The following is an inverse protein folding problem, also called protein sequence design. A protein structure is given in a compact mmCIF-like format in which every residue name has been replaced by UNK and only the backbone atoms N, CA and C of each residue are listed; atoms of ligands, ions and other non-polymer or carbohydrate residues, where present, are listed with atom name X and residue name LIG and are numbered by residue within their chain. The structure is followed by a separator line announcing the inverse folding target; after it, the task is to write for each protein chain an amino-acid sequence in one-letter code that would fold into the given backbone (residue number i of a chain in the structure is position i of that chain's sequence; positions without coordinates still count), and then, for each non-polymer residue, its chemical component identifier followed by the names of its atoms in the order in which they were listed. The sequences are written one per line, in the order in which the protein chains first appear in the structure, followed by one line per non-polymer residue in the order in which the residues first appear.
data_IF_955750857356
#
_entry.id   IF_955750857356
#
_cell.length_a   1.000
_cell.length_b   1.000
_cell.length_c   1.000
_cell.angle_alpha   90.00
_cell.angle_beta   90.00
_cell.angle_gamma   90.00
#
_symmetry.space_group_name_H-M   'P 1'
#
loop_
_entity.id
_entity.type
_entity.pdbx_description
1 polymer ?
#
# COMPACT_ATOMS: atom_id res chain seq x y z
N UNK A 1 14.29 -7.87 7.54
CA UNK A 1 13.47 -6.39 6.79
C UNK A 1 14.27 -7.22 5.53
N UNK A 2 15.53 -7.55 4.92
CA UNK A 2 16.08 -8.29 3.85
C UNK A 2 15.33 -8.82 3.13
N UNK A 3 14.23 -10.14 3.85
CA UNK A 3 13.27 -10.50 3.04
C UNK A 3 12.23 -10.10 2.60
N UNK A 4 11.90 -8.63 3.14
CA UNK A 4 10.70 -7.81 2.47
C UNK A 4 11.13 -6.94 1.12
N UNK A 5 12.79 -6.47 1.42
CA UNK A 5 13.58 -6.12 0.01
C UNK A 5 13.30 -6.64 -0.84
N UNK A 6 13.58 -8.29 -0.82
CA UNK A 6 13.72 -8.90 -1.91
C UNK A 6 12.32 -9.55 -2.40
N UNK A 7 10.90 -9.29 -1.54
CA UNK A 7 9.68 -8.88 -2.41
C UNK A 7 9.51 -7.90 -3.46
N UNK A 8 10.46 -7.10 -3.27
CA UNK A 8 9.67 -5.85 -4.35
C UNK A 8 10.00 -6.49 -6.17
N UNK A 9 8.83 -6.75 -6.73
CA UNK A 9 8.72 -6.85 -8.00
C UNK A 9 9.60 -6.19 -8.78
N UNK A 10 10.66 -7.33 -9.64
CA UNK A 10 11.59 -6.37 -10.67
C UNK A 10 10.90 -5.85 -11.99
N UNK A 11 9.57 -6.07 -11.85
CA UNK A 11 9.07 -5.82 -13.43
C UNK A 11 8.81 -4.17 -13.40
N UNK A 12 8.91 -3.35 -14.76
CA UNK A 12 8.50 -2.24 -14.65
C UNK A 12 7.50 -1.95 -15.40
N UNK A 13 6.29 -2.44 -14.66
CA UNK A 13 5.43 -2.18 -15.29
C UNK A 13 4.75 -0.39 -15.78
N UNK A 14 4.98 -0.34 -17.05
CA UNK A 14 4.00 0.93 -17.55
C UNK A 14 2.58 1.15 -17.19
N UNK A 15 2.18 1.97 -15.90
CA UNK A 15 1.47 2.33 -15.49
C UNK A 15 0.58 3.28 -16.09
N UNK A 16 1.16 4.10 -17.58
CA UNK A 16 0.23 4.86 -18.13
C UNK A 16 -0.34 3.90 -19.43
N UNK A 17 0.67 2.90 -19.68
CA UNK A 17 -0.05 2.32 -20.87
C UNK A 17 -0.77 1.22 -20.33
N UNK A 18 -0.69 1.01 -19.24
CA UNK A 18 -1.69 -0.36 -18.54
C UNK A 18 -3.30 0.53 -18.22
N UNK A 19 -3.12 2.11 -17.77
CA UNK A 19 -4.22 2.80 -17.24
C UNK A 19 -5.23 3.27 -18.73
N UNK A 20 -3.88 3.38 -20.34
CA UNK A 20 -4.77 3.53 -21.07
C UNK A 20 -5.44 2.00 -21.54
N UNK A 21 -4.83 1.07 -21.55
CA UNK A 21 -5.41 -0.27 -21.83
C UNK A 21 -6.79 -0.66 -21.31
N UNK A 22 -6.95 -0.32 -19.93
CA UNK A 22 -8.42 -0.59 -18.73
C UNK A 22 -9.17 0.38 -19.18
N UNK A 23 -8.82 1.71 -19.43
CA UNK A 23 -10.21 2.73 -20.44
C UNK A 23 -10.54 1.95 -21.43
N UNK A 24 -9.53 1.70 -22.29
CA UNK A 24 -9.94 1.41 -23.88
C UNK A 24 -10.93 0.14 -24.06
N UNK A 25 -10.33 -0.74 -22.90
CA UNK A 25 -11.59 -2.03 -22.28
C UNK A 25 -12.68 -1.81 -21.73
N UNK A 26 -12.76 -0.50 -20.64
CA UNK A 26 -13.78 -0.25 -20.15
C UNK A 26 -14.67 0.65 -21.42
N UNK A 27 -14.66 1.32 -22.52
CA UNK A 27 -14.96 2.26 -23.59
C UNK A 27 -15.35 0.90 -24.62
N UNK A 28 -14.89 -0.30 -24.57
CA UNK A 28 -15.24 -0.97 -25.52
C UNK A 28 -16.44 -2.49 -24.87
N UNK A 29 -16.70 -2.16 -23.61
CA UNK A 29 -17.58 -2.69 -23.37
C UNK A 29 -18.77 -1.86 -22.95
N UNK A 30 -18.82 -0.19 -23.03
CA UNK A 30 -19.81 0.43 -23.32
C UNK A 30 -20.33 0.82 -24.71
N UNK A 31 -19.22 0.57 -25.71
CA UNK A 31 -19.80 0.38 -27.12
C UNK A 31 -20.66 -0.54 -27.82
N UNK A 32 -20.22 -2.26 -26.73
CA UNK A 32 -20.95 -3.29 -27.19
C UNK A 32 -22.18 -3.18 -26.17
N UNK A 33 -22.66 -2.74 -25.31
CA UNK A 33 -23.56 -2.64 -24.17
C UNK A 33 -24.39 -1.51 -25.06
N UNK A 34 -24.06 -0.91 -25.41
CA UNK A 34 -24.68 0.35 -25.94
C UNK A 34 -25.28 -0.92 -27.97
N UNK A 35 -24.53 -1.35 -28.07
CA UNK A 35 -24.85 -1.86 -29.47
C UNK A 35 -25.73 -3.08 -29.31
N UNK A 36 -25.92 -3.71 -28.12
CA UNK A 36 -26.89 -4.75 -27.50
C UNK A 36 -28.22 -4.03 -27.09
N UNK A 37 -28.18 -2.90 -26.45
CA UNK A 37 -29.29 -2.41 -26.25
C UNK A 37 -30.33 -1.71 -27.21
N UNK A 38 -29.22 -1.34 -28.37
CA UNK A 38 -30.49 -0.92 -29.83
C UNK A 38 -30.67 -2.52 -30.39
N UNK A 39 -29.79 -3.59 -30.27
CA UNK A 39 -30.86 -4.35 -31.07
C UNK A 39 -32.18 -4.91 -29.88
N UNK A 40 -31.49 -5.13 -28.68
CA UNK A 40 -33.17 -5.42 -27.64
C UNK A 40 -34.05 -4.56 -27.90
N UNK A 41 -34.23 -3.34 -28.07
CA UNK A 41 -35.06 -2.28 -28.56
C UNK A 41 -36.11 -2.99 -29.94
N UNK A 42 -34.84 -2.91 -31.25
CA UNK A 42 -35.30 -3.68 -32.52
C UNK A 42 -35.76 -4.98 -32.25
N UNK A 43 -35.56 -5.85 -31.85
CA UNK A 43 -36.26 -7.17 -30.99
C UNK A 43 -37.78 -6.91 -30.84
N UNK A 44 -37.48 -5.90 -29.71
CA UNK A 44 -39.18 -5.93 -29.04
C UNK A 44 -40.18 -5.59 -29.78
N UNK A 45 -39.53 -4.49 -30.69
CA UNK A 45 -40.50 -3.86 -32.01
C UNK A 45 -41.11 -5.25 -32.97
N UNK A 46 -39.90 -5.66 -33.89
CA UNK A 46 -40.40 -6.70 -34.30
C UNK A 46 -41.27 -8.16 -33.44
N UNK A 47 -40.75 -8.91 -32.44
CA UNK A 47 -41.27 -9.05 -31.28
C UNK A 47 -43.06 -8.81 -31.20
N UNK A 48 -43.24 -7.72 -31.55
CA UNK A 48 -44.36 -7.08 -30.71
C UNK A 48 -45.33 -7.30 -32.02
N UNK A 49 -44.88 -7.37 -33.72
CA UNK A 49 -45.39 -7.20 -34.88
C UNK A 49 -45.63 -8.92 -34.98
N UNK A 50 -44.81 -9.49 -34.62
CA UNK A 50 -44.88 -10.93 -34.69
C UNK A 50 -45.84 -11.41 -34.07
N UNK A 51 -45.97 -11.26 -32.80
CA UNK A 51 -47.35 -11.33 -32.17
C UNK A 51 -48.62 -11.06 -32.67
N UNK A 52 -48.79 -9.63 -32.98
CA UNK A 52 -49.93 -9.19 -33.71
C UNK A 52 -50.44 -10.37 -35.19
N UNK A 53 -49.19 -10.46 -35.39
CA UNK A 53 -49.22 -11.57 -37.08
C UNK A 53 -50.35 -13.08 -36.12
N UNK A 54 -49.54 -13.47 -35.09
CA UNK A 54 -49.50 -14.67 -34.89
C UNK A 54 -51.30 -14.79 -33.79
N UNK A 55 -51.65 -13.58 -33.75
CA UNK A 55 -53.19 -13.80 -32.97
C UNK A 55 -53.67 -13.42 -34.05
N UNK A 56 -53.64 -12.97 -35.31
CA UNK A 56 -54.38 -12.73 -36.43
C UNK A 56 -54.76 -14.10 -37.15
N UNK A 57 -53.47 -15.25 -37.38
CA UNK A 57 -53.47 -16.29 -37.91
C UNK A 57 -54.20 -17.56 -36.86
N UNK A 58 -54.61 -16.95 -35.67
CA UNK A 58 -55.22 -18.13 -34.93
C UNK A 58 -56.63 -17.67 -34.98
N UNK A 59 -57.30 -16.02 -35.45
CA UNK A 59 -58.66 -16.32 -35.18
C UNK A 59 -59.04 -16.15 -36.92
N UNK A 60 -57.69 -16.32 -37.94
CA UNK A 60 -58.53 -16.51 -39.50
C UNK A 60 -58.40 -17.54 -40.08
N UNK A 61 -59.33 -18.08 -40.55
CA UNK A 61 -59.95 -19.36 -41.19
C UNK A 61 -59.19 -19.50 -42.94
N UNK A 62 -58.20 -20.05 -42.80
CA UNK A 62 -57.14 -20.41 -44.04
C UNK A 62 -57.62 -21.48 -44.77
N UNK A 63 -58.27 -22.63 -43.95
CA UNK A 63 -59.15 -23.82 -44.35
C UNK A 63 -60.23 -23.19 -45.60
N UNK A 64 -61.28 -22.17 -44.90
CA UNK A 64 -62.23 -22.23 -45.82
C UNK A 64 -61.71 -21.24 -47.05
N UNK A 65 -60.64 -20.76 -46.85
CA UNK A 65 -59.88 -19.79 -48.32
C UNK A 65 -59.41 -20.67 -49.52
N UNK A 66 -58.63 -21.58 -49.05
CA UNK A 66 -58.15 -22.74 -49.77
C UNK A 66 -59.47 -23.49 -50.79
N UNK A 67 -60.13 -23.79 -49.46
CA UNK A 67 -61.42 -24.50 -49.86
C UNK A 67 -62.42 -23.98 -51.21
N UNK A 68 -62.19 -22.35 -50.74
CA UNK A 68 -63.32 -21.50 -52.09
C UNK A 68 -62.33 -21.43 -53.65
N UNK A 69 -60.62 -21.16 -53.05
CA UNK A 69 -60.06 -21.41 -54.41
C UNK A 69 -60.36 -22.60 -54.99
N UNK A 70 -60.46 -23.75 -54.52
CA UNK A 70 -60.40 -25.19 -54.69
C UNK A 70 -61.75 -25.02 -55.93
N UNK A 71 -62.69 -24.96 -55.07
CA UNK A 71 -64.27 -24.48 -55.61
C UNK A 71 -64.43 -23.91 -56.91
N UNK A 72 -63.63 -22.61 -56.59
CA UNK A 72 -63.25 -21.50 -57.92
C UNK A 72 -62.67 -22.43 -58.56
N UNK A 73 -61.79 -22.62 -59.44
CA UNK A 73 -61.02 -23.34 -59.89
C UNK A 73 -62.09 -24.63 -60.50
N UNK A 74 -62.57 -25.22 -60.05
CA UNK A 74 -63.18 -26.49 -60.34
C UNK A 74 -64.67 -25.79 -61.37
N UNK A 75 -64.85 -24.80 -61.06
CA UNK A 75 -66.19 -23.93 -61.52
C UNK A 75 -65.66 -23.32 -63.13
N UNK A 76 -63.93 -23.03 -63.42
CA UNK A 76 -63.83 -22.26 -64.40
C UNK A 76 -62.93 -23.30 -64.99
N UNK A 77 -62.74 -24.12 -64.75
CA UNK A 77 -62.82 -25.29 -65.34
C UNK A 77 -63.89 -26.30 -65.95
N UNK A 78 -64.50 -26.43 -65.37
CA UNK A 78 -65.93 -27.26 -66.20
C UNK A 78 -66.37 -26.22 -66.96
N UNK A 79 -66.50 -24.31 -66.57
CA UNK A 79 -66.77 -23.85 -68.04
C UNK A 79 -66.22 -23.77 -68.79
N UNK A 80 -64.87 -24.02 -69.30
CA UNK A 80 -64.01 -24.14 -70.19
C UNK A 80 -64.38 -25.39 -70.78
N UNK A 81 -64.35 -26.35 -70.61
CA UNK A 81 -65.50 -27.23 -70.46
C UNK A 81 -66.64 -27.69 -71.27
N UNK A 82 -67.69 -26.97 -71.10
CA UNK A 82 -68.68 -26.56 -71.45
C UNK A 82 -69.09 -25.76 -72.44
N UNK A 83 -68.10 -24.54 -72.60
CA UNK A 83 -67.89 -23.59 -73.72
C UNK A 83 -67.56 -24.46 -74.88
N UNK A 84 -66.24 -25.23 -74.62
CA UNK A 84 -65.85 -26.07 -75.80
C UNK A 84 -66.76 -27.25 -76.73
N UNK A 85 -67.94 -27.99 -75.38
CA UNK A 85 -68.80 -28.34 -75.81
C UNK A 85 -70.00 -27.20 -76.93
N UNK A 86 -69.69 -26.77 -76.24
CA UNK A 86 -70.82 -25.20 -76.68
C UNK A 86 -70.31 -25.09 -78.41
N UNK A 87 -68.66 -24.53 -78.28
CA UNK A 87 -68.81 -24.75 -79.64
C UNK A 87 -68.06 -25.14 -80.58
N UNK A 88 -68.36 -26.91 -80.58
CA UNK A 88 -68.47 -27.64 -81.08
C UNK A 88 -69.94 -27.99 -81.54
N UNK A 89 -70.85 -27.91 -81.14
CA UNK A 89 -72.00 -28.28 -80.94
C UNK A 89 -73.18 -27.00 -82.13
N UNK A 90 -72.66 -25.49 -81.98
CA UNK A 90 -72.72 -24.54 -82.55
C UNK A 90 -72.27 -24.78 -84.24
N UNK A 91 -70.65 -25.23 -84.12
CA UNK A 91 -70.26 -25.69 -85.62
C UNK A 91 -70.58 -26.84 -85.88
N UNK A 92 -71.59 -27.69 -85.53
CA UNK A 92 -72.33 -28.59 -86.05
C UNK A 92 -73.46 -28.15 -87.05
N UNK A 93 -74.35 -27.46 -86.16
CA UNK A 93 -75.59 -26.51 -86.05
C UNK A 93 -75.33 -25.58 -87.05
N UNK A 94 -74.18 -25.15 -87.29
CA UNK A 94 -73.83 -23.71 -89.02
C UNK A 94 -73.80 -25.08 -89.91
N UNK A 95 -73.05 -26.03 -90.00
CA UNK A 95 -72.63 -26.91 -90.72
C UNK A 95 -74.25 -27.17 -91.59
N UNK A 96 -75.11 -27.76 -90.90
CA UNK A 96 -76.44 -28.47 -90.79
C UNK A 96 -77.09 -27.68 -91.53
N UNK A 97 -77.58 -26.32 -90.86
CA UNK A 97 -77.96 -24.74 -91.36
C UNK A 97 -77.36 -24.62 -93.38
N UNK A 98 -75.99 -24.66 -93.36
CA UNK A 98 -75.57 -24.26 -94.73
C UNK A 98 -76.28 -25.28 -95.69
N UNK A 99 -76.07 -26.56 -94.99
CA UNK A 99 -76.50 -27.98 -95.82
C UNK A 99 -78.33 -28.09 -96.28
N UNK A 100 -78.68 -27.42 -95.46
CA UNK A 100 -80.06 -27.30 -95.44
C UNK A 100 -80.13 -26.32 -96.30
N UNK A 101 -79.92 -24.99 -95.93
CA UNK A 101 -79.72 -23.93 -97.40
C UNK A 101 -79.59 -24.23 -98.75
N UNK A 102 -78.73 -25.33 -98.95
CA UNK A 102 -78.67 -25.97 -100.56
C UNK A 102 -79.82 -26.19 -100.94
N UNK A 103 -81.16 -26.54 -100.36
CA UNK A 103 -82.38 -27.17 -100.83
C UNK A 103 -82.85 -25.69 -101.18
N UNK A 104 -82.87 -24.71 -101.16
CA UNK A 104 -83.96 -23.59 -101.18
C UNK A 104 -83.33 -23.03 -103.00
N UNK A 105 -82.11 -23.47 -103.03
CA UNK A 105 -81.52 -23.36 -104.45
C UNK A 105 -81.71 -24.51 -105.29
N UNK A 106 -82.54 -25.47 -105.34
CA UNK A 106 -83.00 -26.98 -105.97
C UNK A 106 -83.99 -26.47 -106.87
N UNK A 107 -84.22 -26.79 -108.04
CA UNK A 107 -85.60 -26.74 -108.70
C UNK A 107 -86.65 -27.93 -108.99
N UNK A 108 -86.03 -28.84 -108.33
CA UNK A 108 -86.24 -29.99 -108.90
C UNK A 108 -86.92 -30.68 -107.43
N UNK A 109 -87.09 -29.83 -106.02
CA UNK A 109 -87.76 -29.75 -104.78
C UNK A 109 -87.39 -31.63 -103.98
N UNK A 110 -88.22 -32.11 -104.19
CA UNK A 110 -88.21 -33.68 -103.44
C UNK A 110 -88.08 -34.59 -104.37
N UNK A 111 -88.65 -34.57 -105.60
CA UNK A 111 -88.23 -35.57 -106.49
C UNK A 111 -87.31 -36.43 -106.39
N UNK A 112 -85.89 -36.45 -106.55
CA UNK A 112 -85.05 -37.44 -106.03
C UNK A 112 -84.17 -37.76 -104.58
N UNK A 113 -85.26 -38.50 -103.95
CA UNK A 113 -84.75 -38.85 -102.44
C UNK A 113 -83.61 -40.10 -102.93
N UNK A 114 -83.18 -40.37 -103.68
CA UNK A 114 -81.68 -40.95 -103.17
C UNK A 114 -80.77 -40.58 -103.88
N UNK A 115 -80.58 -39.16 -104.00
CA UNK A 115 -79.54 -38.40 -104.46
C UNK A 115 -78.89 -38.08 -102.85
N UNK A 116 -77.77 -38.26 -102.58
CA UNK A 116 -76.72 -37.81 -101.57
C UNK A 116 -76.90 -36.68 -101.13
N UNK A 117 -77.47 -35.41 -101.89
CA UNK A 117 -77.05 -33.94 -101.18
C UNK A 117 -78.68 -33.56 -100.84
N UNK A 118 -79.44 -34.17 -101.80
CA UNK A 118 -80.91 -34.37 -100.73
C UNK A 118 -81.01 -34.63 -100.01
N UNK A 119 -80.52 -35.97 -99.89
CA UNK A 119 -81.37 -36.99 -98.34
C UNK A 119 -80.02 -36.32 -97.02
N UNK A 120 -78.94 -35.91 -97.44
CA UNK A 120 -78.25 -35.65 -96.41
C UNK A 120 -78.36 -34.12 -96.09
N UNK A 121 -79.04 -33.70 -96.97
CA UNK A 121 -79.55 -32.01 -96.34
C UNK A 121 -81.07 -32.37 -95.25
N UNK A 122 -81.65 -33.32 -95.97
CA UNK A 122 -83.18 -33.49 -95.13
C UNK A 122 -82.60 -34.09 -94.04
N UNK A 123 -81.46 -34.99 -93.45
CA UNK A 123 -80.75 -35.75 -92.35
C UNK A 123 -80.53 -34.03 -91.38
N UNK A 124 -80.01 -33.28 -92.04
CA UNK A 124 -79.53 -32.08 -91.45
C UNK A 124 -80.84 -31.60 -91.10
N UNK A 125 -81.32 -31.00 -91.70
CA UNK A 125 -82.88 -30.28 -91.57
C UNK A 125 -83.63 -31.15 -89.87
N UNK A 126 -83.17 -32.26 -90.46
CA UNK A 126 -84.14 -33.14 -89.50
C UNK A 126 -83.47 -33.10 -87.47
N UNK A 127 -81.86 -32.98 -88.23
CA UNK A 127 -81.04 -32.64 -86.69
C UNK A 127 -81.06 -31.54 -86.54
N UNK A 128 -81.30 -30.33 -87.05
CA UNK A 128 -81.49 -29.21 -86.74
C UNK A 128 -82.18 -28.47 -85.48
N UNK A 129 -82.92 -29.17 -85.23
CA UNK A 129 -83.97 -28.85 -84.09
C UNK A 129 -83.14 -29.38 -82.33
N UNK A 130 -82.46 -30.52 -82.90
CA UNK A 130 -81.95 -31.37 -81.70
C UNK A 130 -80.51 -30.43 -81.54
N UNK A 131 -80.20 -29.97 -82.44
CA UNK A 131 -78.67 -29.26 -82.42
C UNK A 131 -79.10 -27.93 -81.52
N UNK A 132 -80.22 -27.32 -81.85
CA UNK A 132 -80.52 -26.51 -81.33
C UNK A 132 -80.70 -26.20 -80.12
N UNK A 133 -81.63 -27.13 -79.44
CA UNK A 133 -82.05 -27.65 -78.22
C UNK A 133 -80.84 -27.66 -77.55
N UNK A 134 -79.52 -28.68 -77.85
CA UNK A 134 -78.21 -29.16 -76.98
C UNK A 134 -77.69 -27.61 -76.97
N UNK A 135 -77.60 -26.57 -78.03
CA UNK A 135 -77.12 -25.07 -78.19
C UNK A 135 -77.78 -24.67 -76.80
N UNK A 136 -78.99 -24.36 -76.73
CA UNK A 136 -79.62 -23.60 -75.42
C UNK A 136 -79.62 -24.00 -74.46
N UNK A 137 -79.64 -25.80 -74.76
CA UNK A 137 -79.38 -26.29 -73.39
C UNK A 137 -77.65 -26.23 -72.52
N UNK A 138 -76.91 -26.11 -73.30
CA UNK A 138 -75.34 -25.84 -72.95
C UNK A 138 -74.98 -24.45 -72.57
N UNK A 139 -75.80 -23.42 -73.63
CA UNK A 139 -75.90 -21.87 -72.87
C UNK A 139 -76.10 -21.43 -71.50
N UNK A 140 -77.69 -22.59 -71.32
CA UNK A 140 -78.16 -22.10 -70.21
C UNK A 140 -77.03 -22.68 -68.77
N UNK A 141 -76.76 -23.81 -68.94
CA UNK A 141 -75.92 -24.44 -68.29
C UNK A 141 -74.61 -23.19 -68.25
N UNK A 142 -73.84 -22.83 -68.82
CA UNK A 142 -73.01 -21.82 -68.87
C UNK A 142 -73.18 -20.16 -68.04
N UNK A 143 -74.75 -19.74 -68.64
CA UNK A 143 -75.04 -18.94 -67.95
C UNK A 143 -74.94 -19.22 -66.11
N UNK A 144 -76.00 -20.46 -65.79
CA UNK A 144 -76.17 -21.01 -64.67
C UNK A 144 -74.87 -21.02 -63.93
N UNK A 145 -73.67 -21.13 -64.43
CA UNK A 145 -72.36 -21.52 -63.93
C UNK A 145 -71.43 -20.03 -63.86
N UNK A 146 -71.63 -19.36 -64.89
CA UNK A 146 -71.29 -18.20 -64.82
C UNK A 146 -71.74 -17.01 -64.03
N UNK A 147 -73.04 -17.57 -63.56
CA UNK A 147 -73.42 -16.67 -62.10
C UNK A 147 -72.99 -17.47 -60.74
N UNK A 148 -72.56 -18.69 -60.45
CA UNK A 148 -72.22 -19.18 -59.84
C UNK A 148 -70.93 -18.76 -59.46
N UNK A 149 -69.94 -18.71 -60.66
CA UNK A 149 -68.61 -18.25 -60.60
C UNK A 149 -68.63 -16.90 -60.12
N UNK A 150 -69.65 -15.85 -60.60
CA UNK A 150 -69.13 -14.30 -60.17
C UNK A 150 -69.95 -14.00 -58.42
N UNK A 151 -70.76 -15.00 -57.81
CA UNK A 151 -70.92 -15.27 -56.76
C UNK A 151 -69.69 -15.73 -55.91
N UNK A 152 -68.51 -16.47 -56.25
CA UNK A 152 -67.39 -16.53 -55.40
C UNK A 152 -66.23 -15.96 -55.89
N UNK A 153 -66.68 -14.92 -56.93
CA UNK A 153 -65.22 -13.95 -56.95
C UNK A 153 -64.00 -14.98 -57.05
N UNK A 154 -63.17 -15.17 -58.13
CA UNK A 154 -62.27 -15.95 -58.01
C UNK A 154 -60.74 -14.65 -58.16
N UNK A 155 -61.49 -13.73 -58.07
CA UNK A 155 -60.12 -12.50 -58.42
C UNK A 155 -60.15 -11.66 -57.20
N UNK A 156 -61.11 -12.03 -56.35
CA UNK A 156 -61.33 -11.53 -54.79
C UNK A 156 -60.38 -12.32 -54.11
N UNK A 157 -60.67 -13.57 -53.75
CA UNK A 157 -59.97 -15.19 -53.11
C UNK A 157 -59.11 -15.31 -54.36
N UNK A 158 -58.56 -15.03 -55.63
CA UNK A 158 -56.77 -15.04 -55.29
C UNK A 158 -56.36 -13.49 -54.55
N UNK A 159 -56.52 -12.78 -54.80
CA UNK A 159 -56.28 -11.20 -53.52
C UNK A 159 -55.88 -12.09 -52.29
N UNK A 160 -56.70 -12.30 -51.90
CA UNK A 160 -56.86 -12.58 -50.20
C UNK A 160 -55.83 -13.36 -49.79
N UNK A 161 -55.88 -15.02 -51.11
CA UNK A 161 -54.94 -15.43 -50.88
C UNK A 161 -53.29 -15.03 -50.88
N UNK A 162 -53.22 -13.66 -51.86
CA UNK A 162 -51.72 -13.39 -51.54
C UNK A 162 -51.61 -12.39 -51.16
N UNK A 163 -52.43 -11.79 -50.31
CA UNK A 163 -52.72 -11.14 -49.09
C UNK A 163 -51.85 -12.30 -47.99
N UNK A 164 -52.58 -13.08 -47.65
CA UNK A 164 -52.12 -14.08 -46.74
C UNK A 164 -51.00 -14.91 -46.76
N UNK A 165 -50.48 -15.14 -48.14
CA UNK A 165 -49.39 -15.15 -48.45
C UNK A 165 -48.23 -14.32 -48.08
N UNK A 166 -48.83 -12.79 -47.85
CA UNK A 166 -47.38 -11.98 -47.76
C UNK A 166 -47.32 -11.90 -46.77
N UNK A 167 -48.79 -12.16 -46.19
CA UNK A 167 -47.97 -12.12 -43.95
C UNK A 167 -47.58 -12.99 -43.54
N UNK A 168 -47.84 -14.34 -44.43
CA UNK A 168 -46.80 -15.59 -43.78
C UNK A 168 -45.77 -15.41 -44.19
N UNK A 169 -44.94 -15.04 -45.39
CA UNK A 169 -43.92 -14.39 -45.33
C UNK A 169 -42.84 -13.29 -44.89
N UNK A 170 -44.06 -12.36 -44.21
CA UNK A 170 -43.11 -11.45 -43.04
C UNK A 170 -43.36 -11.85 -41.68
N UNK A 171 -44.19 -12.91 -41.28
CA UNK A 171 -44.05 -13.86 -40.02
C UNK A 171 -43.21 -14.48 -40.06
N UNK A 172 -42.16 -15.29 -41.15
CA UNK A 172 -41.19 -15.71 -41.49
C UNK A 172 -40.21 -14.85 -41.08
N UNK A 173 -40.02 -13.57 -41.64
CA UNK A 173 -39.12 -12.73 -42.07
C UNK A 173 -38.89 -12.18 -40.76
N UNK A 174 -39.88 -11.80 -40.04
CA UNK A 174 -39.83 -11.47 -38.99
C UNK A 174 -38.95 -12.51 -37.91
N UNK A 175 -39.57 -13.39 -37.25
CA UNK A 175 -38.78 -14.68 -36.62
C UNK A 175 -37.19 -15.07 -37.37
N UNK A 176 -36.60 -14.67 -37.94
CA UNK A 176 -35.51 -15.02 -38.59
C UNK A 176 -34.52 -13.60 -38.19
N UNK A 177 -35.50 -12.45 -38.14
CA UNK A 177 -34.83 -11.27 -37.52
C UNK A 177 -34.95 -11.36 -36.44
N UNK A 178 -35.54 -11.55 -35.45
CA UNK A 178 -35.61 -11.68 -33.78
C UNK A 178 -34.60 -12.59 -33.79
N UNK A 179 -34.42 -13.93 -34.02
CA UNK A 179 -33.09 -14.82 -34.04
C UNK A 179 -32.22 -14.38 -34.27
N UNK A 180 -31.68 -13.49 -35.12
CA UNK A 180 -30.93 -13.05 -35.50
C UNK A 180 -30.45 -11.91 -34.51
N UNK A 181 -31.53 -11.47 -33.85
CA UNK A 181 -30.88 -10.76 -33.12
C UNK A 181 -31.13 -11.38 -31.24
N UNK A 182 -31.33 -11.81 -31.30
CA UNK A 182 -30.99 -13.05 -30.24
C UNK A 182 -29.65 -13.33 -30.26
N UNK A 183 -29.23 -13.89 -31.18
CA UNK A 183 -27.33 -14.86 -31.74
C UNK A 183 -26.83 -13.30 -31.31
N UNK A 184 -27.06 -11.94 -31.84
CA UNK A 184 -25.88 -10.96 -32.03
C UNK A 184 -26.19 -10.72 -30.36
N UNK A 185 -27.38 -10.57 -29.31
CA UNK A 185 -26.98 -10.15 -28.46
C UNK A 185 -26.22 -10.97 -27.47
N UNK A 186 -26.66 -12.25 -27.53
CA UNK A 186 -25.61 -13.14 -26.92
C UNK A 186 -24.38 -13.47 -26.90
N UNK A 187 -24.07 -12.97 -28.21
CA UNK A 187 -22.85 -12.76 -28.57
C UNK A 187 -21.90 -11.71 -28.15
N UNK A 188 -22.44 -10.41 -27.61
CA UNK A 188 -22.28 -9.12 -27.36
C UNK A 188 -21.79 -9.46 -25.76
N UNK A 189 -23.08 -9.89 -25.40
CA UNK A 189 -23.42 -10.92 -23.73
C UNK A 189 -21.78 -11.26 -23.41
N UNK A 190 -21.46 -12.20 -24.50
CA UNK A 190 -20.09 -12.96 -24.23
C UNK A 190 -18.76 -11.71 -24.12
N UNK A 191 -18.67 -11.38 -25.23
CA UNK A 191 -17.43 -10.39 -25.23
C UNK A 191 -17.47 -9.09 -24.46
N UNK A 192 -18.62 -8.95 -23.70
CA UNK A 192 -18.71 -7.96 -22.86
C UNK A 192 -18.01 -8.54 -21.86
N UNK A 193 -18.55 -10.14 -21.15
CA UNK A 193 -17.94 -10.97 -19.88
C UNK A 193 -16.28 -11.12 -20.36
N UNK A 194 -15.80 -11.60 -21.28
CA UNK A 194 -14.50 -11.72 -21.91
C UNK A 194 -13.93 -10.25 -20.93
N UNK A 195 -14.50 -9.05 -21.84
CA UNK A 195 -13.64 -7.74 -21.13
C UNK A 195 -13.81 -7.31 -19.98
N UNK A 196 -14.81 -8.01 -18.97
CA UNK A 196 -14.81 -8.00 -17.74
C UNK A 196 -13.42 -8.40 -16.76
N UNK A 197 -13.47 -9.91 -17.23
CA UNK A 197 -12.06 -10.83 -16.81
C UNK A 197 -11.13 -10.28 -17.04
N UNK A 198 -10.94 -9.52 -18.29
CA UNK A 198 -9.57 -8.72 -19.05
C UNK A 198 -9.56 -7.61 -17.88
N UNK A 199 -10.77 -6.77 -17.52
CA UNK A 199 -10.41 -5.69 -16.99
C UNK A 199 -10.21 -6.15 -15.60
N UNK A 200 -10.64 -7.00 -14.70
CA UNK A 200 -10.35 -7.72 -13.62
C UNK A 200 -8.64 -7.71 -13.53
N UNK A 201 -8.01 -8.56 -14.60
CA UNK A 201 -6.54 -9.11 -14.60
C UNK A 201 -5.49 -7.96 -14.23
N UNK A 202 -6.32 -6.39 -15.35
CA UNK A 202 -5.75 -5.48 -15.07
C UNK A 202 -5.61 -4.48 -13.98
N UNK A 203 -6.86 -4.41 -13.23
CA UNK A 203 -7.21 -3.75 -12.35
C UNK A 203 -5.95 -4.80 -10.62
N UNK A 204 -6.26 -5.52 -10.81
CA UNK A 204 -5.84 -6.36 -9.80
C UNK A 204 -4.13 -6.31 -10.14
N UNK A 205 -3.65 -6.23 -11.04
CA UNK A 205 -2.40 -6.19 -11.75
C UNK A 205 -2.04 -4.30 -11.20
N UNK A 206 -2.72 -3.43 -11.29
CA UNK A 206 -2.83 -1.94 -11.05
C UNK A 206 -2.74 -2.16 -9.30
N UNK A 207 -3.67 -2.77 -8.85
CA UNK A 207 -3.85 -2.57 -7.15
C UNK A 207 -2.22 -3.31 -6.47
N UNK A 208 -1.92 -4.13 -7.29
CA UNK A 208 -0.34 -5.09 -6.64
C UNK A 208 0.85 -3.54 -6.71
N UNK A 209 0.64 -2.64 -7.78
CA UNK A 209 1.59 -2.05 -8.53
C UNK A 209 1.52 -1.11 -7.42
N UNK A 210 0.64 -0.39 -6.93
CA UNK A 210 -0.31 0.44 -5.77
C UNK A 210 0.75 0.18 -4.65
N UNK A 211 0.12 -0.82 -4.34
CA UNK A 211 0.45 -1.18 -2.78
C UNK A 211 1.96 -1.67 -2.98
N UNK A 212 2.83 -2.24 -3.53
CA UNK A 212 3.88 -1.80 -3.82
C UNK A 212 4.66 -0.97 -3.73
N UNK A 213 4.48 0.39 -4.42
CA UNK A 213 4.67 2.01 -4.45
C UNK A 213 4.74 2.23 -2.69
N UNK A 214 3.24 2.32 -2.29
CA UNK A 214 2.97 2.91 -0.98
C UNK A 214 4.17 2.06 0.22
N UNK A 215 4.50 0.62 -0.08
CA UNK A 215 5.19 0.00 0.41
C UNK A 215 6.66 0.57 0.61
N UNK A 216 7.19 0.85 -0.87
CA UNK A 216 8.30 1.40 -1.06
C UNK A 216 8.45 2.74 0.09
N UNK A 217 7.83 3.61 -0.62
CA UNK A 217 7.36 4.84 0.14
C UNK A 217 7.68 4.90 1.50
N UNK A 218 6.50 3.86 2.65
CA UNK A 218 6.86 3.92 3.96
C UNK A 218 8.19 3.20 4.18
N UNK A 219 9.02 2.08 3.87
CA UNK A 219 10.11 1.80 3.88
C UNK A 219 10.92 2.83 3.94
N UNK A 220 11.08 3.82 3.08
CA UNK A 220 12.12 4.59 2.65
C UNK A 220 12.09 5.82 4.19
N UNK A 221 10.85 5.95 4.62
CA UNK A 221 10.36 6.33 5.81
C UNK A 221 11.16 6.29 6.90
N UNK A 222 10.60 4.98 7.06
CA UNK A 222 11.21 3.93 8.15
C UNK A 222 12.93 3.88 8.27
N UNK A 223 13.70 3.73 6.92
CA UNK A 223 14.92 4.26 7.06
C UNK A 223 15.57 5.70 6.89
N UNK A 224 15.17 6.63 7.45
CA UNK A 224 15.37 8.21 7.57
C UNK A 224 15.26 8.15 8.85
N UNK A 225 13.85 7.68 9.43
CA UNK A 225 14.06 7.44 11.27
C UNK A 225 15.07 6.87 11.61
N UNK A 226 15.33 5.85 11.36
CA UNK A 226 16.71 4.62 11.58
C UNK A 226 17.77 5.49 11.89
N UNK A 227 18.15 5.71 10.28
CA UNK A 227 19.41 6.94 10.42
C UNK A 227 19.42 8.16 11.62
N UNK A 228 18.02 8.60 11.86
CA UNK A 228 18.21 9.85 12.51
C UNK A 228 18.47 9.01 14.28
N UNK A 229 17.78 8.08 14.37
CA UNK A 229 17.51 7.60 15.83
C UNK A 229 19.19 7.16 15.97
N UNK A 230 19.80 6.24 14.80
CA UNK A 230 21.33 6.25 15.33
C UNK A 230 22.07 7.17 15.26
N UNK A 231 22.14 8.14 14.68
CA UNK A 231 22.81 9.75 14.80
C UNK A 231 22.40 10.14 16.09
N UNK A 232 21.30 10.34 17.21
CA UNK A 232 20.96 10.52 18.58
C UNK A 232 21.69 9.74 19.23
N UNK A 233 21.79 8.50 18.85
CA UNK A 233 21.97 7.32 19.86
C UNK A 233 23.73 7.83 20.15
N UNK A 234 24.44 7.75 18.89
CA UNK A 234 25.90 8.12 18.88
C UNK A 234 26.02 9.57 19.51
N UNK A 235 25.02 10.42 19.63
CA UNK A 235 25.49 11.95 20.31
C UNK A 235 25.48 11.55 21.45
N UNK A 236 24.13 10.94 21.89
CA UNK A 236 23.92 10.70 23.34
C UNK A 236 24.82 9.67 23.78
N UNK A 237 25.67 9.23 23.01
CA UNK A 237 26.60 8.05 23.64
C UNK A 237 28.23 9.04 23.75
N UNK A 238 28.33 9.85 22.60
CA UNK A 238 29.52 10.72 23.13
C UNK A 238 29.10 11.71 24.69
N UNK A 239 28.12 12.43 24.62
CA UNK A 239 27.80 13.16 25.50
C UNK A 239 27.81 12.75 27.14
N UNK A 240 27.24 11.20 26.99
CA UNK A 240 27.59 10.31 28.15
C UNK A 240 28.98 9.96 28.52
N UNK A 241 29.95 9.79 27.62
CA UNK A 241 31.23 9.80 27.63
C UNK A 241 31.74 11.30 28.14
N UNK A 242 31.42 12.48 27.73
CA UNK A 242 32.04 13.48 28.35
C UNK A 242 31.55 13.97 29.60
N UNK A 243 30.24 13.56 30.32
CA UNK A 243 29.91 13.45 31.39
C UNK A 243 30.40 12.87 31.81
N UNK A 244 31.15 11.13 31.61
CA UNK A 244 31.56 10.34 32.28
C UNK A 244 33.12 10.84 32.81
N UNK A 245 33.71 11.39 31.77
CA UNK A 245 35.16 12.07 31.88
C UNK A 245 34.99 12.94 33.02
N UNK A 246 33.85 13.73 32.73
CA UNK A 246 33.62 15.10 33.92
C UNK A 246 33.46 14.17 35.63
N UNK A 247 32.98 13.49 35.41
CA UNK A 247 32.85 12.60 36.94
C UNK A 247 33.95 12.59 37.56
N UNK A 248 34.69 11.68 36.35
CA UNK A 248 36.02 11.04 36.67
C UNK A 248 37.36 12.58 36.81
N UNK A 249 37.10 13.49 36.45
CA UNK A 249 38.08 14.54 36.84
C UNK A 249 36.87 15.44 38.18
N UNK A 250 36.05 15.41 38.57
CA UNK A 250 35.38 15.86 39.99
C UNK A 250 36.13 14.69 41.08
N UNK A 251 35.99 13.86 40.69
CA UNK A 251 36.82 12.38 41.49
C UNK A 251 38.21 12.80 41.67
N UNK A 252 38.64 13.01 40.55
CA UNK A 252 40.29 13.77 40.91
C UNK A 252 40.81 14.58 41.97
N UNK A 253 39.92 15.48 41.93
CA UNK A 253 39.99 17.24 42.67
C UNK A 253 39.34 16.79 43.54
N UNK A 254 38.52 15.94 44.35
CA UNK A 254 37.96 15.57 45.58
C UNK A 254 38.91 15.12 46.26
N UNK A 255 39.51 13.89 45.65
CA UNK A 255 40.51 13.28 46.53
C UNK A 255 41.94 14.00 46.80
N UNK A 256 42.53 15.24 45.50
CA UNK A 256 43.26 16.11 45.95
C UNK A 256 42.69 16.99 47.18
N UNK A 257 41.50 17.37 47.54
CA UNK A 257 41.62 18.57 48.15
C UNK A 257 41.13 17.48 49.24
N UNK A 258 41.27 16.46 49.75
CA UNK A 258 41.25 15.61 51.07
C UNK A 258 42.36 15.56 51.18
N UNK A 259 43.58 15.35 50.60
CA UNK A 259 44.73 14.66 51.25
C UNK A 259 45.36 16.53 51.69
N UNK A 260 45.15 17.36 50.58
CA UNK A 260 45.31 19.08 51.07
C UNK A 260 44.69 18.91 52.48
N UNK A 261 43.69 18.65 52.95
CA UNK A 261 42.88 19.07 54.11
C UNK A 261 43.52 18.08 55.18
N UNK A 262 43.88 16.68 54.96
CA UNK A 262 44.81 15.29 55.58
C UNK A 262 46.37 16.45 56.10
N UNK A 263 46.84 16.88 54.94
CA UNK A 263 48.36 17.81 55.29
C UNK A 263 48.18 18.87 56.27
N UNK A 264 47.31 19.93 55.98
CA UNK A 264 46.51 20.81 56.48
C UNK A 264 46.44 20.98 57.80
N UNK A 265 45.96 19.41 58.23
CA UNK A 265 45.57 18.88 59.74
C UNK A 265 46.32 18.60 60.23
N UNK A 266 47.50 17.79 59.87
CA UNK A 266 48.83 17.36 60.32
C UNK A 266 49.96 18.67 60.47
N UNK A 267 49.93 19.77 59.66
CA UNK A 267 50.96 20.75 59.58
C UNK A 267 50.42 21.90 60.92
N UNK A 268 49.00 21.73 60.68
CA UNK A 268 48.31 22.45 62.11
C UNK A 268 48.92 22.23 63.29
N UNK A 269 49.04 20.42 63.71
CA UNK A 269 49.19 19.82 64.81
C UNK A 269 50.77 20.09 64.87
N UNK A 270 51.54 19.91 64.18
CA UNK A 270 53.42 20.23 64.09
C UNK A 270 53.43 21.40 64.43
N UNK A 271 52.34 22.73 64.02
CA UNK A 271 52.61 23.76 64.68
C UNK A 271 52.02 24.39 66.15
N UNK A 272 51.17 23.44 66.60
CA UNK A 272 50.87 23.40 68.24
C UNK A 272 51.97 23.17 68.87
N UNK A 273 52.76 21.90 68.23
CA UNK A 273 53.27 21.26 69.45
C UNK A 273 54.73 22.13 69.16
N UNK A 274 54.88 22.69 68.22
CA UNK A 274 56.52 23.27 68.13
C UNK A 274 55.82 24.79 68.76
N UNK A 275 54.95 25.28 68.97
CA UNK A 275 54.45 26.52 70.13
C UNK A 275 54.67 25.92 71.09
N UNK A 276 54.31 24.66 71.79
CA UNK A 276 54.07 24.65 73.35
C UNK A 276 56.44 24.23 73.68
N UNK A 277 56.53 23.91 72.60
CA UNK A 277 58.41 23.55 72.99
C UNK A 277 58.50 25.09 72.64
N UNK A 278 58.22 26.20 72.06
CA UNK A 278 58.76 27.46 71.71
C UNK A 278 58.19 27.77 72.93
N UNK A 279 57.00 27.35 73.47
CA UNK A 279 56.97 28.41 74.96
C UNK A 279 57.71 27.75 76.26
N UNK A 280 58.13 26.03 76.18
CA UNK A 280 58.46 25.33 76.87
C UNK A 280 59.91 25.80 77.15
N UNK A 281 60.74 26.20 75.85
CA UNK A 281 62.25 26.63 76.32
C UNK A 281 61.93 28.28 76.66
N UNK A 282 60.99 29.24 76.28
CA UNK A 282 61.08 30.27 76.71
C UNK A 282 61.08 30.62 78.16
N UNK A 283 60.01 29.89 78.62
CA UNK A 283 59.77 29.32 79.83
C UNK A 283 61.12 29.20 81.00
N UNK A 284 61.51 28.06 80.26
CA UNK A 284 63.06 27.77 80.48
C UNK A 284 64.31 28.98 80.44
N UNK A 285 64.44 29.61 79.31
CA UNK A 285 65.45 31.02 79.37
C UNK A 285 65.02 31.85 80.37
N UNK A 286 63.84 32.43 80.55
CA UNK A 286 63.68 33.19 81.81
C UNK A 286 63.82 32.42 83.23
N UNK A 287 63.75 31.32 83.83
CA UNK A 287 64.29 30.66 84.48
C UNK A 287 65.24 30.73 85.05
N UNK A 288 66.12 30.19 84.26
CA UNK A 288 67.66 30.24 83.92
C UNK A 288 68.29 31.63 83.77
N UNK A 289 67.68 32.70 83.40
CA UNK A 289 68.30 33.95 83.42
C UNK A 289 69.36 34.15 84.01
N UNK A 290 70.14 34.99 84.27
CA UNK A 290 71.08 35.75 85.49
C UNK A 290 70.27 35.98 86.86
N UNK A 291 69.10 36.55 86.63
CA UNK A 291 68.64 37.38 87.41
C UNK A 291 67.26 36.10 87.61
N UNK A 292 67.12 35.15 86.94
CA UNK A 292 66.61 33.82 86.98
C UNK A 292 66.03 33.47 88.51
N UNK A 293 65.89 32.24 88.45
CA UNK A 293 65.49 31.37 89.71
C UNK A 293 66.56 31.16 90.08
N UNK A 294 67.96 30.83 89.74
CA UNK A 294 69.73 30.57 90.33
C UNK A 294 69.76 31.82 91.49
N UNK A 295 69.64 32.83 90.39
CA UNK A 295 69.67 34.79 91.31
C UNK A 295 69.00 34.60 92.54
N UNK A 296 67.54 34.22 92.31
CA UNK A 296 66.50 34.18 93.50
C UNK A 296 66.88 33.24 94.66
N UNK A 297 66.97 31.97 94.71
CA UNK A 297 67.72 30.86 95.84
C UNK A 297 68.80 31.90 96.05
N UNK A 298 69.79 32.42 95.32
CA UNK A 298 71.08 32.93 95.70
C UNK A 298 70.96 33.93 96.57
N UNK A 299 69.77 35.33 96.60
CA UNK A 299 69.28 36.09 97.29
C UNK A 299 68.46 35.86 98.65
N UNK A 300 67.71 34.60 98.03
CA UNK A 300 67.13 33.96 99.62
C UNK A 300 67.72 33.55 100.63
N UNK A 301 69.14 32.43 100.35
CA UNK A 301 69.86 32.08 100.86
C UNK A 301 71.20 32.62 101.02
N UNK A 302 71.73 33.18 100.73
CA UNK A 302 72.79 34.55 101.06
C UNK A 302 72.78 35.37 102.66
N UNK A 303 71.51 35.64 103.24
CA UNK A 303 71.52 35.75 104.46
C UNK A 303 71.40 35.06 105.31
N UNK A 304 71.12 33.52 105.17
CA UNK A 304 71.06 32.62 105.90
C UNK A 304 72.66 32.05 106.12
N UNK A 305 73.51 32.00 105.27
CA UNK A 305 74.62 31.75 105.00
C UNK A 305 75.39 32.82 105.69
N UNK A 306 74.96 34.16 105.94
CA UNK A 306 76.00 35.21 106.20
C UNK A 306 75.67 34.97 107.78
N UNK A 307 74.38 34.82 107.87
CA UNK A 307 73.95 34.50 109.80
C UNK A 307 74.76 32.79 110.57
N UNK A 308 74.87 32.00 109.52
CA UNK A 308 75.64 30.82 110.03
C UNK A 308 77.40 31.20 110.26
N UNK A 309 77.80 32.22 109.08
CA UNK A 309 79.03 32.25 109.27
C UNK A 309 79.92 33.19 110.56
N UNK A 310 79.05 34.66 110.72
CA UNK A 310 78.61 35.24 111.61
C UNK A 310 78.81 34.28 113.08
N UNK A 311 77.74 33.39 113.38
CA UNK A 311 77.51 32.63 114.39
C UNK A 311 79.39 32.10 114.70
N UNK A 312 80.36 31.27 113.45
CA UNK A 312 81.17 31.12 113.75
C UNK A 312 82.11 31.98 114.01
N UNK A 313 82.19 33.08 113.37
CA UNK A 313 83.66 34.06 113.10
C UNK A 313 83.45 35.71 114.59
N UNK A 314 82.12 35.47 114.95
CA UNK A 314 81.68 36.50 115.93
C UNK A 314 83.45 36.80 117.17
N UNK A 315 83.83 36.08 117.26
CA UNK A 315 85.14 35.99 118.53
C UNK A 315 86.37 36.71 117.80
N UNK A 316 86.19 36.55 116.33
CA UNK A 316 87.61 36.77 116.26
C UNK A 316 87.68 38.48 115.17
N UNK A 317 87.01 38.22 113.94
CA UNK A 317 86.98 39.48 113.15
C UNK A 317 85.51 39.34 112.47
N UNK A 318 84.85 40.52 112.35
CA UNK A 318 83.36 40.78 111.72
C UNK A 318 83.89 40.59 110.47
N UNK A 319 82.88 39.90 109.84
CA UNK A 319 82.71 39.19 108.58
C UNK A 319 81.24 39.05 108.02
N UNK A 320 81.03 39.91 106.93
CA UNK A 320 79.96 39.73 105.89
C UNK A 320 80.27 39.51 104.55
N UNK A 321 79.89 37.99 103.98
CA UNK A 321 79.64 37.56 102.56
C UNK A 321 78.85 38.71 101.75
N UNK A 322 79.24 39.82 101.61
CA UNK A 322 78.45 40.54 100.50
C UNK A 322 79.12 40.16 98.98
N UNK A 323 77.65 40.02 98.35
CA UNK A 323 78.12 39.65 97.41
C UNK A 323 77.97 40.71 96.17
N UNK A 324 80.04 41.21 96.08
CA UNK A 324 79.71 42.22 94.78
C UNK A 324 79.19 41.87 93.33
N UNK A 325 79.06 42.29 92.85
CA UNK A 325 78.21 42.33 91.68
C UNK A 325 79.62 42.13 90.72
N UNK A 326 80.30 41.31 90.74
CA UNK A 326 80.89 41.16 90.12
C UNK A 326 81.34 40.32 88.75
N UNK A 327 80.57 41.42 87.78
CA UNK A 327 80.18 40.10 85.94
C UNK A 327 81.43 39.65 85.75
N UNK A 328 82.03 38.81 86.01
CA UNK A 328 82.82 37.43 85.64
C UNK A 328 82.74 36.27 85.82
N UNK A 329 81.68 35.45 86.14
CA UNK A 329 81.57 33.91 86.58
C UNK A 329 81.40 33.44 84.70
N UNK A 330 81.63 34.10 83.92
CA UNK A 330 81.47 33.68 82.43
C UNK A 330 83.01 33.59 81.65
N UNK A 331 84.02 33.56 82.14
CA UNK A 331 85.56 33.03 82.23
C UNK A 331 85.42 31.46 82.66
N UNK A 332 85.25 31.00 83.47
CA UNK A 332 85.82 29.49 83.45
C UNK A 332 84.94 28.69 82.72
N UNK A 333 83.70 29.11 82.41
CA UNK A 333 82.68 28.44 81.25
C UNK A 333 83.42 28.33 80.10
N UNK A 334 83.84 29.21 79.33
CA UNK A 334 84.53 29.54 78.66
C UNK A 334 85.52 29.16 78.20
N UNK A 335 86.84 28.77 79.38
CA UNK A 335 87.78 28.17 79.19
C UNK A 335 87.84 26.27 78.55
N UNK A 336 86.68 25.75 79.37
CA UNK A 336 86.44 24.46 79.60
C UNK A 336 85.94 24.50 77.70
N UNK A 337 84.76 25.17 77.42
CA UNK A 337 84.09 24.83 76.43
C UNK A 337 85.19 25.16 75.13
N UNK A 338 86.24 25.81 75.46
CA UNK A 338 87.01 25.91 74.16
C UNK A 338 88.11 24.92 73.96
N UNK A 339 88.29 24.52 75.03
CA UNK A 339 89.80 23.21 74.94
C UNK A 339 89.08 21.91 74.48
N UNK A 340 87.78 21.51 74.67
CA UNK A 340 86.78 20.51 74.68
C UNK A 340 86.69 20.38 73.23
N UNK A 341 85.92 21.76 72.84
CA UNK A 341 85.47 22.49 70.65
C UNK A 341 86.91 22.12 70.03
N UNK A 342 88.49 22.22 70.60
CA UNK A 342 89.82 22.15 69.74
C UNK A 342 89.77 20.84 70.06
N UNK A 343 89.60 19.89 70.90
CA UNK A 343 89.89 18.80 70.98
C UNK A 343 88.86 17.62 69.57
N UNK A 344 87.56 17.96 69.57
CA UNK A 344 86.84 17.85 68.61
C UNK A 344 86.56 18.37 67.48
N UNK A 345 87.35 19.89 66.75
CA UNK A 345 87.51 20.17 65.94
C UNK A 345 88.51 19.02 65.35
N UNK A 346 89.68 19.03 65.46
CA UNK A 346 90.64 17.98 65.11
C UNK A 346 90.23 16.64 65.00
N UNK A 347 89.83 16.21 65.74
CA UNK A 347 88.91 14.41 65.51
C UNK A 347 87.79 14.49 64.51
N UNK A 348 87.24 15.02 64.07
CA UNK A 348 86.40 15.29 63.35
C UNK A 348 86.95 15.65 61.84
N UNK A 349 88.36 16.77 61.88
CA UNK A 349 89.53 16.83 60.29
C UNK A 349 89.56 14.97 60.52
N UNK A 350 90.53 14.75 61.44
CA UNK A 350 91.06 13.29 61.17
C UNK A 350 89.86 12.16 60.61
N UNK A 351 88.77 12.43 61.26
CA UNK A 351 87.66 11.29 60.34
C UNK A 351 87.55 11.66 59.27
N UNK A 352 87.23 12.82 58.66
CA UNK A 352 87.05 13.60 57.47
C UNK A 352 88.20 12.85 56.12
N UNK A 353 88.71 12.60 56.50
CA UNK A 353 90.23 12.62 55.80
C UNK A 353 90.18 10.86 55.44
N UNK A 354 89.83 10.27 56.12
CA UNK A 354 89.73 8.60 56.43
C UNK A 354 88.52 8.01 55.71
N UNK A 355 88.31 7.78 55.10
CA UNK A 355 86.47 7.51 54.51
C UNK A 355 86.76 5.76 55.39
N UNK A 356 85.27 5.82 55.94
CA UNK A 356 84.58 4.96 56.28
C UNK A 356 83.17 4.58 57.25
N UNK A 357 82.07 4.04 56.32
CA UNK A 357 80.52 3.86 56.79
C UNK A 357 80.53 3.20 58.31
N UNK A 358 80.47 3.22 59.40
CA UNK A 358 79.81 2.18 60.33
C UNK A 358 78.60 2.90 61.09
N UNK A 359 77.64 1.81 61.30
CA UNK A 359 76.59 2.14 62.56
C UNK A 359 77.20 3.19 63.76
N UNK A 360 78.14 2.79 64.13
CA UNK A 360 78.94 3.27 65.72
C UNK A 360 78.72 4.39 65.54
N UNK A 361 78.64 5.00 64.28
CA UNK A 361 78.92 6.99 64.23
C UNK A 361 77.34 7.09 65.58
N UNK A 362 76.36 7.06 64.96
CA UNK A 362 75.03 7.47 65.56
C UNK A 362 75.17 7.14 66.65
N UNK A 363 75.49 6.14 67.28
CA UNK A 363 75.44 5.64 68.36
C UNK A 363 76.57 6.50 69.59
N UNK A 364 77.54 6.53 68.96
CA UNK A 364 78.92 7.59 69.77
C UNK A 364 77.89 9.40 69.43
N UNK A 365 77.74 9.50 68.77
CA UNK A 365 76.63 11.05 68.27
C UNK A 365 75.66 10.88 69.59
N UNK A 366 75.07 9.92 69.59
CA UNK A 366 73.87 9.99 70.64
C UNK A 366 74.62 9.61 72.30
N UNK A 367 75.50 9.19 72.55
CA UNK A 367 76.13 9.39 73.52
C UNK A 367 76.71 10.42 73.90
N UNK A 368 77.45 11.39 73.15
CA UNK A 368 77.82 12.60 73.42
C UNK A 368 76.95 13.86 73.37
N UNK A 369 75.84 13.46 72.70
CA UNK A 369 75.01 14.01 73.29
C UNK A 369 73.96 14.44 74.61
N UNK A 370 74.17 12.79 75.11
CA UNK A 370 73.12 12.64 76.24
C UNK A 370 74.69 13.01 77.30
N UNK A 371 75.68 13.05 77.32
CA UNK A 371 76.84 13.42 78.08
C UNK A 371 76.85 15.18 77.94
N UNK A 372 76.17 15.73 77.04
CA UNK A 372 76.38 17.19 76.91
C UNK A 372 75.41 17.59 77.80
N UNK A 373 74.06 17.13 77.55
CA UNK A 373 72.84 17.28 78.65
C UNK A 373 72.74 17.07 79.87
N UNK A 374 73.67 16.10 80.42
CA UNK A 374 74.21 15.54 81.79
C UNK A 374 74.97 16.65 82.65
N UNK A 375 75.48 17.55 81.59
CA UNK A 375 76.46 18.50 82.28
C UNK A 375 76.03 20.08 82.04
N UNK A 376 75.08 20.04 81.73
CA UNK A 376 74.78 21.48 81.58
C UNK A 376 73.22 21.53 82.80
#
# INVERSE_FOLDING_TARGET
LDEKIRSIPAELIDVMKVRASLQDKKNQIICVADESKEMSTLRATDRNSYQKILEFEENYDEKSLFEKQEVANEFLDNLISLEGLLGSEEQQLKRNNQKTQLLSGIPCGSSFPKCKFIKDAYISKANLPKNQKEVDRLSGMIDDLNDEIKEIDPDEVESDIYKYNTLINKRNALSNQITNYDLKIEKNDSIIRSLMVEIKSIEGKLSEYELNKETIDNLEGLNKDMKSFKYQAKTLESNYDSCNLSVLALYKRVGSLEQKVINLKAQRQEFIDLQEDFSASDLYKRCMHPNGIAYDVIKRKLPVINEEIAKILANIVDFEVVQKLIGHFLLLKKRFFIIIFFKFKNLLIRVAVGGAQSAHFFTLISYTYNLIFLIL
#
